data_IF_496070875410
#
_entry.id   IF_496070875410
#
_cell.length_a   1.000
_cell.length_b   1.000
_cell.length_c   1.000
_cell.angle_alpha   90.00
_cell.angle_beta   90.00
_cell.angle_gamma   90.00
#
_symmetry.space_group_name_H-M   'P 1'
#
loop_
_entity.id
_entity.type
_entity.pdbx_description
1 polymer ?
#
# COMPACT_ATOMS: atom_id res chain seq x y z
N UNK A 1 16.76 3.66 -17.08
CA UNK A 1 15.69 4.11 -17.17
C UNK A 1 14.79 3.37 -16.32
N UNK A 2 15.18 1.70 -16.19
CA UNK A 2 14.68 0.93 -15.71
C UNK A 2 14.72 0.90 -13.65
N UNK A 3 15.77 1.08 -13.14
CA UNK A 3 15.99 1.76 -11.48
C UNK A 3 15.06 2.84 -10.77
N UNK A 4 14.90 3.94 -11.60
CA UNK A 4 14.14 4.81 -11.17
C UNK A 4 12.92 4.37 -10.46
N UNK A 5 11.82 4.11 -11.76
CA UNK A 5 10.99 3.25 -11.77
C UNK A 5 10.61 1.96 -10.61
N UNK A 6 11.48 0.81 -10.32
CA UNK A 6 11.92 0.72 -9.36
C UNK A 6 11.29 0.94 -7.95
N UNK A 7 12.52 2.53 -8.13
CA UNK A 7 12.58 3.36 -6.22
C UNK A 7 11.67 4.17 -5.94
N UNK A 8 11.01 4.39 -7.36
CA UNK A 8 9.54 4.76 -6.90
C UNK A 8 8.34 4.37 -6.17
N UNK A 9 8.42 2.64 -6.84
CA UNK A 9 7.37 1.95 -6.38
C UNK A 9 8.15 1.19 -4.89
N UNK A 10 9.05 1.58 -4.40
CA UNK A 10 9.64 1.45 -2.90
C UNK A 10 8.51 2.49 -1.99
N UNK A 11 8.49 3.96 -2.46
CA UNK A 11 8.13 4.61 -1.68
C UNK A 11 6.85 4.29 -0.79
N UNK A 12 5.68 4.20 -1.62
CA UNK A 12 4.71 3.48 -1.05
C UNK A 12 4.48 2.37 0.05
N UNK A 13 5.69 1.52 -0.77
CA UNK A 13 6.26 0.19 0.26
C UNK A 13 6.31 0.48 2.04
N UNK A 14 7.71 1.64 1.72
CA UNK A 14 8.30 2.24 2.81
C UNK A 14 7.25 2.93 4.27
N UNK A 15 6.29 4.25 3.09
CA UNK A 15 5.18 4.20 3.84
C UNK A 15 4.44 3.54 5.27
N UNK A 16 4.41 2.56 3.85
CA UNK A 16 2.99 1.58 4.65
C UNK A 16 3.27 0.90 5.82
N UNK A 17 5.34 0.55 5.40
CA UNK A 17 6.13 -0.19 6.61
C UNK A 17 5.88 0.60 7.69
N UNK A 18 6.33 2.48 7.96
CA UNK A 18 6.74 2.72 9.37
C UNK A 18 5.54 3.37 9.40
N UNK A 19 3.92 3.12 8.82
CA UNK A 19 2.95 3.65 9.20
C UNK A 19 2.95 2.18 10.52
N UNK A 20 2.61 1.24 9.83
CA UNK A 20 2.32 -0.21 10.53
C UNK A 20 3.35 -0.01 11.98
N UNK A 21 4.57 -0.12 11.85
CA UNK A 21 5.36 0.14 13.05
C UNK A 21 4.62 1.03 13.90
N UNK A 22 4.44 2.16 13.22
CA UNK A 22 4.30 3.62 14.68
C UNK A 22 2.24 2.84 15.03
N UNK A 23 2.02 2.70 14.26
CA UNK A 23 0.60 2.20 15.12
C UNK A 23 0.43 1.02 15.77
N UNK A 24 1.64 0.07 15.77
CA UNK A 24 1.84 -1.05 16.32
C UNK A 24 1.76 -1.07 17.84
N UNK A 25 2.67 0.14 18.11
CA UNK A 25 2.64 0.46 19.55
C UNK A 25 0.98 1.02 20.38
N UNK A 26 -0.42 0.57 19.43
CA UNK A 26 -1.18 1.08 20.15
C UNK A 26 -2.74 0.19 19.95
N UNK A 27 -2.54 -1.22 20.83
CA UNK A 27 -3.42 -2.07 20.69
C UNK A 27 -4.51 -2.63 20.17
N UNK A 28 -5.36 -1.32 20.41
CA UNK A 28 -6.79 -1.09 19.32
C UNK A 28 -7.35 -0.55 18.22
N UNK A 29 -6.23 0.67 17.70
CA UNK A 29 -7.00 1.06 16.64
C UNK A 29 -5.46 -0.20 15.64
N UNK A 30 -4.44 -0.46 16.10
CA UNK A 30 -3.65 -1.34 15.29
C UNK A 30 -4.45 -2.62 14.26
N UNK A 31 -5.60 -3.16 15.02
CA UNK A 31 -6.74 -4.11 13.51
C UNK A 31 -6.53 -3.71 12.84
N UNK A 32 -7.67 -2.25 13.09
CA UNK A 32 -8.03 -1.32 12.00
C UNK A 32 -6.78 -1.26 10.95
N UNK A 33 -5.76 -0.85 11.36
CA UNK A 33 -5.03 -0.28 10.49
C UNK A 33 -3.86 -1.61 9.63
N UNK A 34 -4.14 -2.08 10.66
CA UNK A 34 -3.32 -3.86 10.32
C UNK A 34 -4.06 -3.95 8.94
N UNK A 35 -5.91 -4.49 9.23
CA UNK A 35 -6.98 -4.98 7.96
C UNK A 35 -7.17 -3.66 6.88
N UNK A 36 -7.01 -1.96 6.66
CA UNK A 36 -6.73 -1.70 6.12
C UNK A 36 -5.46 -1.65 5.18
N UNK A 37 -4.47 -2.07 5.66
CA UNK A 37 -3.35 -2.33 5.12
C UNK A 37 -2.84 -3.50 4.34
N UNK A 38 -3.86 -4.55 4.02
CA UNK A 38 -3.87 -5.54 3.42
C UNK A 38 -4.35 -5.14 2.16
N UNK A 39 -4.97 -4.50 1.56
CA UNK A 39 -5.51 -3.97 0.11
C UNK A 39 -4.17 -3.65 -0.53
N UNK A 40 -3.22 -2.21 -0.23
CA UNK A 40 -2.20 -2.17 -0.66
C UNK A 40 -1.17 -3.11 -0.94
N UNK A 41 -1.13 -4.01 0.78
CA UNK A 41 -0.21 -5.12 -0.12
C UNK A 41 -0.33 -6.41 -0.77
N UNK A 42 -1.73 -6.53 -1.09
CA UNK A 42 -2.09 -7.20 -2.20
C UNK A 42 -1.62 -7.08 -3.60
N UNK A 43 -1.96 -5.89 -4.01
CA UNK A 43 -1.82 -5.06 -5.23
C UNK A 43 0.05 -5.02 -5.09
N UNK A 44 0.56 -4.72 -4.47
CA UNK A 44 2.11 -4.76 -4.24
C UNK A 44 2.71 -6.41 -4.41
N UNK A 45 2.39 -7.18 -3.56
CA UNK A 45 2.62 -8.90 -4.55
C UNK A 45 2.49 -9.07 -5.91
N UNK A 46 1.17 -8.69 -5.84
CA UNK A 46 0.66 -9.04 -7.39
C UNK A 46 1.57 -8.09 -9.04
N UNK A 47 2.29 -7.20 -7.83
CA UNK A 47 2.76 -5.80 -9.27
C UNK A 47 4.34 -6.97 -9.01
N UNK A 48 5.11 -6.97 -7.91
CA UNK A 48 6.00 -8.18 -7.84
C UNK A 48 6.26 -9.31 -8.45
N UNK A 49 4.97 -10.00 -8.58
CA UNK A 49 4.79 -10.98 -9.14
C UNK A 49 4.53 -10.85 -10.75
N UNK A 50 4.48 -9.81 -11.03
CA UNK A 50 3.81 -9.52 -12.23
C UNK A 50 5.22 -9.72 -13.16
N UNK A 51 4.91 -11.08 -14.28
CA UNK A 51 5.95 -11.63 -15.35
C UNK A 51 5.89 -10.64 -15.83
N UNK A 52 6.64 -10.77 -17.26
CA UNK A 52 7.39 -10.18 -18.54
C UNK A 52 6.28 -10.61 -19.20
N UNK A 53 5.73 -11.76 -19.05
CA UNK A 53 4.45 -12.58 -20.00
C UNK A 53 3.65 -12.06 -19.54
N UNK A 54 2.90 -11.18 -18.83
CA UNK A 54 1.72 -11.09 -18.40
C UNK A 54 1.66 -9.41 -19.08
N UNK A 55 0.07 -9.24 -19.73
CA UNK A 55 -0.31 -8.26 -20.56
C UNK A 55 0.08 -6.71 -19.76
N UNK A 56 0.51 -5.70 -20.29
CA UNK A 56 0.32 -4.53 -20.01
C UNK A 56 -0.76 -3.57 -18.91
N UNK A 57 -1.58 -4.02 -19.50
CA UNK A 57 -3.10 -3.54 -19.11
C UNK A 57 -2.77 -4.18 -17.55
N UNK A 58 -3.04 -5.41 -17.74
CA UNK A 58 -2.61 -5.97 -16.37
C UNK A 58 -2.16 -5.27 -15.09
N UNK A 59 -0.97 -4.72 -15.46
CA UNK A 59 -0.44 -4.71 -15.14
C UNK A 59 -0.56 -2.52 -14.33
N UNK A 60 -0.81 -1.75 -15.15
CA UNK A 60 -2.17 -0.69 -15.21
C UNK A 60 -3.04 -0.92 -14.53
N UNK A 61 -3.92 -2.07 -14.26
CA UNK A 61 -4.74 -2.32 -13.47
C UNK A 61 -4.33 -2.69 -11.95
N UNK A 62 -3.14 -2.80 -11.68
CA UNK A 62 -2.88 -2.91 -10.22
C UNK A 62 -2.09 -1.73 -9.95
N UNK A 63 -1.69 -0.87 -10.94
CA UNK A 63 -1.10 0.44 -10.19
C UNK A 63 -2.06 1.08 -10.22
N UNK A 64 -3.00 1.27 -10.42
CA UNK A 64 -4.69 1.79 -10.51
C UNK A 64 -5.33 1.27 -9.27
N UNK A 65 -5.36 0.05 -8.73
CA UNK A 65 -5.64 -0.33 -7.79
C UNK A 65 -4.89 -0.01 -6.60
N UNK A 66 -3.77 -0.06 -6.69
CA UNK A 66 -2.61 0.35 -5.57
C UNK A 66 -3.20 1.67 -5.11
N UNK A 67 -3.00 2.38 -6.35
CA UNK A 67 -3.44 3.92 -5.69
C UNK A 67 -4.68 4.42 -5.10
N UNK A 68 -5.71 3.35 -5.25
CA UNK A 68 -7.16 3.62 -5.03
C UNK A 68 -7.05 3.18 -3.59
N UNK A 69 -6.02 2.18 -3.45
CA UNK A 69 -6.33 1.31 -1.95
C UNK A 69 -5.01 2.21 -1.09
N UNK A 70 -3.99 3.08 -1.84
CA UNK A 70 -3.46 4.01 -0.57
C UNK A 70 -4.25 4.98 -0.17
N UNK A 71 -5.11 5.68 -1.00
CA UNK A 71 -5.98 6.69 -0.95
C UNK A 71 -7.15 6.42 0.14
N UNK A 72 -8.05 5.49 0.28
CA UNK A 72 -8.73 4.84 1.43
C UNK A 72 -7.50 4.37 2.71
N UNK A 73 -6.31 3.91 2.03
CA UNK A 73 -5.70 3.69 3.85
C UNK A 73 -5.07 5.17 4.23
N UNK A 74 -5.02 6.61 3.61
CA UNK A 74 -4.91 7.22 3.80
C UNK A 74 -6.04 7.86 4.87
N UNK A 75 -7.13 8.08 4.50
CA UNK A 75 -8.78 8.27 4.53
C UNK A 75 -8.99 7.76 6.18
N UNK A 76 -8.58 6.39 6.18
CA UNK A 76 -8.72 5.31 7.27
C UNK A 76 -7.36 5.94 8.59
N UNK A 77 -6.59 6.30 8.01
CA UNK A 77 -5.51 7.04 8.54
C UNK A 77 -5.61 8.40 9.44
N UNK A 78 -6.04 9.10 8.17
CA UNK A 78 -7.06 10.53 8.85
C UNK A 78 -7.99 10.48 9.76
N UNK A 79 -9.26 9.23 9.59
CA UNK A 79 -10.06 9.61 10.49
C UNK A 79 -10.03 8.91 11.70
N UNK A 80 -9.08 7.59 12.06
CA UNK A 80 -8.41 6.87 13.27
C UNK A 80 -7.75 8.38 14.02
N UNK A 81 -6.57 9.56 13.45
CA UNK A 81 -6.25 10.04 13.67
C UNK A 81 -7.34 11.50 14.29
N UNK A 82 -7.85 12.34 13.96
CA UNK A 82 -8.96 12.87 14.36
C UNK A 82 -9.73 12.28 15.26
N UNK A 83 -10.03 10.85 15.45
CA UNK A 83 -10.41 10.16 16.80
C UNK A 83 -9.35 9.99 18.07
N UNK A 84 -8.38 10.68 18.15
CA UNK A 84 -7.84 10.81 19.01
C UNK A 84 -7.68 12.24 19.66
#
# INVERSE_FOLDING_TARGET
MVTFSMLLFWIPVCIGVISFFYFTKRSRKAIILVLSFLPPAFFIIKIIKHTFYQSLSALNFYVVGLFLSLILFIVVLRYLYKNY
#
